data_IF_381562240512
#
_entry.id   IF_381562240512
#
_cell.length_a   1.000
_cell.length_b   1.000
_cell.length_c   1.000
_cell.angle_alpha   90.00
_cell.angle_beta   90.00
_cell.angle_gamma   90.00
#
_symmetry.space_group_name_H-M   'P 1'
#
loop_
_entity.id
_entity.type
_entity.pdbx_description
1 polymer ?
#
# COMPACT_ATOMS: atom_id res chain seq x y z
N UNK A 1 5.89 -22.31 -22.75
CA UNK A 1 6.64 -21.18 -21.99
C UNK A 1 5.72 -20.00 -21.97
N UNK A 2 5.60 -20.12 -20.30
CA UNK A 2 6.30 -19.73 -19.44
C UNK A 2 6.14 -18.43 -18.71
N UNK A 3 4.97 -17.97 -18.30
CA UNK A 3 5.34 -16.70 -17.76
C UNK A 3 4.23 -17.05 -16.46
N UNK A 4 5.20 -16.92 -15.69
CA UNK A 4 4.30 -17.01 -13.65
C UNK A 4 3.80 -15.76 -13.22
N UNK A 5 2.51 -15.36 -13.20
CA UNK A 5 2.20 -14.60 -12.71
C UNK A 5 2.37 -13.70 -11.15
N UNK A 6 3.20 -12.71 -11.03
CA UNK A 6 3.82 -12.45 -9.67
C UNK A 6 2.96 -11.31 -9.00
N UNK A 7 2.01 -11.56 -8.72
CA UNK A 7 1.30 -10.45 -7.77
C UNK A 7 2.01 -10.59 -6.71
N UNK A 8 2.08 -9.50 -6.34
CA UNK A 8 3.51 -9.31 -4.74
C UNK A 8 2.18 -9.96 -3.23
N UNK A 9 3.06 -11.00 -3.20
CA UNK A 9 1.76 -12.08 -2.06
C UNK A 9 1.68 -11.57 -0.43
N UNK A 10 2.06 -9.91 -0.57
CA UNK A 10 2.12 -9.91 1.34
C UNK A 10 0.42 -9.20 1.74
N UNK A 11 -0.12 -10.04 1.32
CA UNK A 11 -2.01 -10.33 1.59
C UNK A 11 -2.25 -10.55 3.53
N UNK A 12 -1.23 -10.97 3.80
CA UNK A 12 -0.83 -11.36 5.29
C UNK A 12 -0.81 -10.00 5.91
N UNK A 13 -0.56 -8.94 5.84
CA UNK A 13 -0.80 -8.09 6.07
C UNK A 13 -1.87 -6.90 6.13
N UNK A 14 -3.15 -7.65 5.30
CA UNK A 14 -4.36 -7.19 4.98
C UNK A 14 -5.35 -7.43 5.75
N UNK A 15 -5.73 -6.62 6.40
CA UNK A 15 -7.26 -6.75 7.21
C UNK A 15 -8.34 -6.32 6.71
N UNK A 16 -9.06 -6.65 6.87
CA UNK A 16 -10.43 -5.84 6.03
C UNK A 16 -10.14 -5.83 4.55
N UNK A 17 -9.93 -6.06 4.06
CA UNK A 17 -10.25 -6.14 2.43
C UNK A 17 -11.51 -6.17 2.09
N UNK A 18 -11.69 -4.79 1.17
CA UNK A 18 -13.58 -4.58 0.59
C UNK A 18 -12.78 -4.70 -0.74
N UNK A 19 -13.02 -5.34 -1.46
CA UNK A 19 -12.75 -5.54 -3.27
C UNK A 19 -14.15 -4.65 -4.34
N UNK A 20 -14.45 -3.64 -4.48
CA UNK A 20 -14.87 -2.91 -4.78
C UNK A 20 -14.39 -2.02 -6.09
N UNK A 21 -14.96 -1.80 -6.85
CA UNK A 21 -14.56 -0.29 -7.84
C UNK A 21 -14.81 0.97 -7.21
N UNK A 22 -13.83 1.77 -6.47
CA UNK A 22 -14.13 3.14 -5.80
C UNK A 22 -13.76 3.96 -6.78
N UNK A 23 -13.84 3.73 -8.16
CA UNK A 23 -13.64 5.04 -9.51
C UNK A 23 -11.87 5.33 -8.91
N UNK A 24 -11.72 6.14 -10.00
CA UNK A 24 -10.05 6.61 -10.33
C UNK A 24 -9.76 7.55 -9.66
N UNK A 25 -8.38 7.44 -9.21
CA UNK A 25 -7.29 8.82 -9.30
C UNK A 25 -6.57 8.68 -10.48
N UNK A 26 -5.99 10.30 -10.22
CA UNK A 26 -4.81 10.62 -11.30
C UNK A 26 -4.25 11.04 -10.56
N UNK A 27 -2.97 9.89 -10.99
CA UNK A 27 -1.65 10.62 -10.28
C UNK A 27 -0.82 11.02 -11.23
N UNK A 28 -0.11 11.91 -10.58
CA UNK A 28 0.68 12.98 -11.58
C UNK A 28 1.72 12.67 -12.62
N UNK A 29 1.18 11.60 -13.00
CA UNK A 29 1.16 10.93 -14.77
C UNK A 29 0.27 10.81 -15.35
N UNK A 30 -0.74 12.00 -14.89
CA UNK A 30 -2.06 11.89 -15.55
C UNK A 30 -2.92 10.44 -16.20
N UNK A 31 -2.27 9.45 -15.82
CA UNK A 31 -2.99 7.94 -16.04
C UNK A 31 -3.86 7.68 -15.24
N UNK A 32 -5.24 7.17 -15.61
CA UNK A 32 -5.89 6.98 -14.37
C UNK A 32 -6.08 5.78 -13.83
N UNK A 33 -5.74 5.38 -13.02
CA UNK A 33 -5.50 3.99 -11.82
C UNK A 33 -7.10 4.14 -11.05
N UNK A 34 -7.40 2.25 -11.67
CA UNK A 34 -8.78 2.45 -10.45
C UNK A 34 -8.42 1.96 -9.02
N UNK A 35 -9.19 2.40 -8.05
CA UNK A 35 -9.06 2.22 -6.95
C UNK A 35 -10.13 0.42 -6.79
N UNK A 36 -9.52 -0.41 -6.82
CA UNK A 36 -9.65 -1.73 -7.00
C UNK A 36 -10.32 -2.58 -5.32
N UNK A 37 -9.82 -1.76 -4.50
CA UNK A 37 -10.07 -1.85 -2.99
C UNK A 37 -10.14 -1.06 -1.93
N UNK A 38 -10.52 -1.36 -1.18
CA UNK A 38 -10.00 -0.29 0.12
C UNK A 38 -9.51 -1.63 1.09
N UNK A 39 -8.29 -1.20 2.08
CA UNK A 39 -7.79 -2.42 2.87
C UNK A 39 -7.63 -1.24 3.74
N UNK A 40 -7.67 -2.21 5.20
CA UNK A 40 -6.54 -2.38 6.84
C UNK A 40 -4.94 -2.74 6.77
N UNK A 41 -4.58 -1.96 6.35
CA UNK A 41 -2.74 -2.61 6.86
C UNK A 41 -2.19 -2.73 7.87
N UNK A 42 -1.83 -3.72 8.19
CA UNK A 42 -1.60 -4.40 9.77
C UNK A 42 -0.08 -4.56 9.29
N UNK A 43 0.93 -3.90 10.61
CA UNK A 43 2.33 -3.99 9.90
C UNK A 43 2.87 -3.92 11.36
N UNK A 44 3.69 -5.15 11.68
CA UNK A 44 4.57 -5.52 12.98
C UNK A 44 6.18 -5.07 12.68
N UNK A 45 6.55 -3.97 13.85
CA UNK A 45 7.93 -3.41 13.62
C UNK A 45 8.93 -4.05 14.65
N UNK A 46 9.88 -3.80 14.22
CA UNK A 46 11.17 -5.25 15.18
C UNK A 46 10.68 -4.97 16.71
N UNK A 47 10.30 -3.64 17.30
CA UNK A 47 10.34 -3.62 18.65
C UNK A 47 8.98 -4.24 19.39
N UNK A 48 8.47 -5.18 18.05
CA UNK A 48 7.11 -5.85 18.85
C UNK A 48 5.78 -4.77 18.42
N UNK A 49 6.04 -3.45 18.45
CA UNK A 49 4.74 -2.41 18.18
C UNK A 49 3.58 -3.03 16.59
N UNK A 50 2.55 -2.72 16.41
CA UNK A 50 1.76 -3.04 15.72
C UNK A 50 1.52 -1.82 15.20
N UNK A 51 1.59 -1.32 13.69
CA UNK A 51 1.21 0.02 12.99
C UNK A 51 -0.34 -0.30 12.21
N UNK A 52 -1.18 0.20 12.10
CA UNK A 52 -2.07 -0.22 11.32
C UNK A 52 -2.56 0.99 10.57
N UNK A 53 -2.67 0.76 9.50
CA UNK A 53 -2.86 1.87 8.17
C UNK A 53 -4.44 1.32 7.71
N UNK A 54 -5.50 2.41 7.91
CA UNK A 54 -7.06 2.52 7.51
C UNK A 54 -7.20 3.34 6.27
N UNK A 55 -7.86 3.08 5.99
CA UNK A 55 -8.65 3.11 4.51
C UNK A 55 -7.27 3.46 3.08
N UNK A 56 -6.79 2.37 2.92
CA UNK A 56 -5.57 2.30 2.13
C UNK A 56 -6.33 1.90 1.23
N UNK A 57 -6.13 2.25 0.01
CA UNK A 57 -6.40 2.56 -1.30
C UNK A 57 -5.82 1.36 -1.99
N UNK A 58 -6.01 0.28 -2.68
CA UNK A 58 -5.31 -0.63 -3.66
C UNK A 58 -5.85 0.09 -5.04
N UNK A 59 -4.63 0.25 -5.80
CA UNK A 59 -4.62 0.73 -7.21
C UNK A 59 -4.44 -0.49 -8.11
N UNK A 60 -5.19 -0.66 -9.28
CA UNK A 60 -5.00 -1.91 -10.41
C UNK A 60 -4.00 -1.98 -11.24
N UNK A 61 -3.20 -0.71 -11.62
CA UNK A 61 -2.09 -0.41 -11.88
C UNK A 61 -0.47 -0.66 -11.68
N UNK A 62 -0.66 -0.48 -10.71
CA UNK A 62 0.65 -0.31 -9.42
C UNK A 62 1.17 -1.88 -8.75
N UNK A 63 1.90 -2.63 -9.28
CA UNK A 63 2.34 -3.65 -9.01
C UNK A 63 2.90 -3.97 -7.68
N UNK A 64 3.03 -2.65 -6.73
CA UNK A 64 3.71 -2.77 -5.37
C UNK A 64 3.10 -1.77 -4.34
N UNK A 65 2.21 -0.69 -4.92
CA UNK A 65 1.70 0.88 -4.46
C UNK A 65 0.45 0.38 -3.68
N UNK A 66 0.51 0.49 -2.50
CA UNK A 66 -0.66 0.85 -1.54
C UNK A 66 -0.82 2.72 -1.63
N UNK A 67 -2.28 3.36 -1.96
CA UNK A 67 -2.49 4.61 -1.58
C UNK A 67 -2.81 4.95 0.06
N UNK A 68 -2.32 5.68 0.97
CA UNK A 68 -2.72 6.03 2.11
C UNK A 68 -2.84 7.22 1.79
N UNK A 69 -4.58 7.87 2.53
CA UNK A 69 -5.20 9.10 2.42
C UNK A 69 -4.57 9.33 4.06
N UNK A 70 -3.56 10.45 4.75
CA UNK A 70 -4.10 10.94 5.63
C UNK A 70 -5.20 11.64 5.92
N UNK A 71 -6.44 11.31 6.80
CA UNK A 71 -7.11 12.21 7.50
C UNK A 71 -6.74 13.52 8.18
N UNK A 72 -5.76 13.90 8.08
CA UNK A 72 -5.59 15.50 8.62
C UNK A 72 -4.29 16.27 8.34
N UNK A 73 -4.50 15.98 6.22
CA UNK A 73 -3.97 16.90 6.02
C UNK A 73 -4.42 16.19 4.69
N UNK A 74 -4.37 17.45 3.36
CA UNK A 74 -4.83 16.91 2.03
C UNK A 74 -3.39 16.14 1.18
N UNK A 75 -2.57 15.69 2.04
CA UNK A 75 -1.20 14.94 1.51
C UNK A 75 -1.43 13.69 1.54
N UNK A 76 -0.75 12.94 0.08
CA UNK A 76 -1.43 11.74 -0.39
C UNK A 76 -0.17 11.09 0.24
N UNK A 77 0.27 10.19 0.90
CA UNK A 77 0.84 8.98 1.14
C UNK A 77 0.94 8.23 0.97
N UNK A 78 2.27 7.26 -0.08
CA UNK A 78 2.20 6.02 -0.75
C UNK A 78 3.18 5.10 0.15
N UNK A 79 2.53 4.00 0.31
CA UNK A 79 2.85 2.64 0.84
C UNK A 79 3.88 1.84 0.05
N UNK A 80 4.69 1.65 0.16
CA UNK A 80 5.70 0.35 -0.96
C UNK A 80 6.16 -0.64 -0.22
N UNK A 81 6.10 -2.13 -0.58
CA UNK A 81 6.09 -3.09 0.24
C UNK A 81 7.54 -3.88 -0.99
N UNK A 82 8.61 -4.28 -0.31
CA UNK A 82 9.83 -4.90 -1.23
C UNK A 82 9.61 -6.20 -0.25
N UNK A 83 10.58 -7.26 -0.65
CA UNK A 83 10.75 -8.64 0.17
C UNK A 83 11.29 -8.53 1.49
N UNK A 84 12.09 -7.84 1.38
CA UNK A 84 12.81 -7.15 2.79
C UNK A 84 11.97 -5.78 3.50
N UNK A 85 11.71 -4.85 3.39
CA UNK A 85 11.80 -4.01 3.98
C UNK A 85 9.88 -3.32 3.49
N UNK A 86 9.40 -2.03 4.20
CA UNK A 86 8.38 -1.17 3.75
C UNK A 86 8.65 -0.08 4.00
N UNK A 87 8.42 1.20 3.38
CA UNK A 87 8.39 2.83 3.35
C UNK A 87 7.34 3.20 3.32
N UNK A 88 6.48 4.07 3.95
CA UNK A 88 5.56 5.20 3.74
C UNK A 88 6.52 6.68 3.11
N UNK A 89 5.77 6.79 1.84
CA UNK A 89 6.69 8.03 1.26
C UNK A 89 5.51 9.16 1.23
N UNK A 90 5.98 10.34 1.20
CA UNK A 90 4.92 11.59 1.05
C UNK A 90 5.76 12.43 -0.25
N UNK A 91 5.46 12.34 -1.21
CA UNK A 91 5.75 12.54 -2.58
C UNK A 91 7.48 11.76 -2.43
N UNK A 92 8.78 12.63 -2.24
CA UNK A 92 10.16 12.31 -2.36
C UNK A 92 10.64 12.25 -1.16
N UNK A 93 9.97 12.80 -0.17
CA UNK A 93 9.89 12.36 1.25
C UNK A 93 10.03 10.73 2.16
N UNK A 94 10.42 10.26 2.69
CA UNK A 94 10.15 8.72 3.14
C UNK A 94 10.19 9.74 4.37
N UNK A 95 8.60 9.39 5.27
CA UNK A 95 8.17 9.67 6.04
C UNK A 95 8.44 8.41 7.11
N UNK A 96 8.30 6.99 7.01
CA UNK A 96 8.78 6.01 7.75
C UNK A 96 9.49 5.14 7.27
N UNK A 97 10.00 4.11 7.57
CA UNK A 97 10.39 3.01 7.06
C UNK A 97 10.83 1.74 8.05
N UNK A 98 10.06 0.42 7.56
CA UNK A 98 10.70 -0.73 8.32
C UNK A 98 10.92 -1.89 7.36
N UNK A 99 11.46 -2.74 8.35
CA UNK A 99 11.96 -4.27 7.49
C UNK A 99 11.02 -5.00 8.11
N UNK A 100 10.65 -5.82 6.80
CA UNK A 100 9.27 -7.02 7.14
C UNK A 100 10.14 -7.83 8.13
N UNK A 101 9.31 -7.89 9.01
CA UNK A 101 9.21 -9.19 10.32
C UNK A 101 8.83 -10.20 9.62
N UNK A 102 9.97 -11.42 9.21
CA UNK A 102 9.23 -12.68 8.74
C UNK A 102 8.52 -13.50 10.09
N UNK A 103 7.09 -13.76 9.56
CA UNK A 103 6.61 -14.37 10.80
C UNK A 103 7.10 -15.63 10.68
#
# INVERSE_FOLDING_TARGET
SGASFHATPHRHYFVDYVKEDFGNVYPADDEPCTIVGIVCVQVKIQNGNTWIFKDVRNLSTLRRNLVLEEQLGNDVCTMIFTSHSWKVTKGALVVVRGKNVGT
#
